data_IF_007684007698
#
_entry.id   IF_007684007698
#
_cell.length_a   1.000
_cell.length_b   1.000
_cell.length_c   1.000
_cell.angle_alpha   90.00
_cell.angle_beta   90.00
_cell.angle_gamma   90.00
#
_symmetry.space_group_name_H-M   'P 1'
#
loop_
_entity.id
_entity.type
_entity.pdbx_description
1 polymer ?
#
# COMPACT_ATOMS: atom_id res chain seq x y z
N UNK A 1 5.14 -11.49 -2.30
CA UNK A 1 5.08 -10.88 -4.09
C UNK A 1 5.94 -11.28 -5.04
N UNK A 2 5.91 -11.97 -6.34
CA UNK A 2 6.65 -12.19 -7.06
C UNK A 2 7.12 -11.27 -7.76
N UNK A 3 6.57 -10.13 -7.87
CA UNK A 3 7.55 -9.45 -8.70
C UNK A 3 7.52 -8.18 -7.72
N UNK A 4 8.82 -7.43 -8.88
CA UNK A 4 9.45 -6.34 -7.49
C UNK A 4 9.17 -5.35 -8.30
N UNK A 5 9.74 -3.69 -7.72
CA UNK A 5 10.09 -2.41 -8.50
C UNK A 5 10.92 -2.64 -9.65
N UNK A 6 11.81 -3.02 -9.20
CA UNK A 6 13.32 -3.43 -9.79
C UNK A 6 12.46 -4.19 -11.61
N UNK A 7 12.19 -5.58 -11.25
CA UNK A 7 11.85 -6.03 -12.80
C UNK A 7 10.72 -5.62 -13.04
N UNK A 8 9.98 -4.86 -12.86
CA UNK A 8 8.90 -3.63 -13.88
C UNK A 8 9.91 -2.77 -14.66
N UNK A 9 10.41 -1.95 -14.37
CA UNK A 9 11.31 -1.44 -14.77
C UNK A 9 12.31 -1.53 -15.77
N UNK A 10 12.64 -2.85 -15.66
CA UNK A 10 13.81 -3.37 -16.72
C UNK A 10 12.58 -4.35 -17.59
N UNK A 11 11.10 -4.18 -17.34
CA UNK A 11 10.42 -5.48 -18.21
C UNK A 11 10.23 -4.60 -19.99
N UNK A 12 10.57 -5.38 -20.81
CA UNK A 12 10.31 -4.78 -22.14
C UNK A 12 9.06 -4.68 -22.67
N UNK A 13 8.50 -3.75 -23.29
CA UNK A 13 6.78 -3.72 -23.33
C UNK A 13 6.17 -4.21 -24.69
N UNK A 14 7.07 -5.29 -25.32
CA UNK A 14 6.81 -5.28 -26.78
C UNK A 14 5.70 -7.22 -26.44
N UNK A 15 6.25 -7.64 -25.72
CA UNK A 15 5.24 -9.20 -25.85
C UNK A 15 4.12 -9.08 -24.36
N UNK A 16 3.06 -9.87 -24.83
CA UNK A 16 1.71 -10.17 -24.06
C UNK A 16 2.54 -10.59 -22.21
N UNK A 17 3.25 -11.44 -22.42
CA UNK A 17 4.07 -11.10 -21.09
C UNK A 17 4.24 -10.22 -20.48
N UNK A 18 4.40 -9.14 -20.65
CA UNK A 18 4.62 -7.83 -19.82
C UNK A 18 3.40 -6.66 -19.47
N UNK A 19 1.95 -7.23 -20.15
CA UNK A 19 0.74 -6.93 -19.15
C UNK A 19 0.67 -7.70 -18.73
N UNK A 20 0.59 -9.26 -18.64
CA UNK A 20 0.43 -10.22 -17.32
C UNK A 20 1.26 -9.83 -16.37
N UNK A 21 2.60 -9.55 -16.20
CA UNK A 21 3.64 -9.54 -15.10
C UNK A 21 2.99 -8.11 -14.58
N UNK A 22 2.78 -6.82 -15.43
CA UNK A 22 2.24 -5.85 -14.46
C UNK A 22 0.56 -6.02 -14.02
N UNK A 23 -0.21 -6.64 -14.54
CA UNK A 23 -1.18 -7.12 -13.48
C UNK A 23 -1.20 -7.90 -12.60
N UNK A 24 -0.55 -9.01 -12.32
CA UNK A 24 0.13 -9.92 -11.59
C UNK A 24 0.76 -8.73 -10.28
N UNK A 25 1.66 -7.84 -10.71
CA UNK A 25 2.28 -6.83 -10.05
C UNK A 25 1.21 -6.36 -9.12
N UNK A 26 0.29 -5.46 -10.06
CA UNK A 26 -0.88 -4.69 -9.59
C UNK A 26 -1.43 -5.48 -8.20
N UNK A 27 -2.06 -6.71 -8.72
CA UNK A 27 -3.17 -7.32 -8.06
C UNK A 27 -2.26 -7.72 -6.62
N UNK A 28 -0.77 -8.24 -6.49
CA UNK A 28 -0.12 -8.77 -5.23
C UNK A 28 0.13 -7.34 -4.28
N UNK A 29 -0.06 -6.43 -4.91
CA UNK A 29 0.35 -4.86 -4.31
C UNK A 29 -1.40 -4.62 -3.79
N UNK A 30 -2.26 -4.79 -4.16
CA UNK A 30 -3.37 -4.39 -3.99
C UNK A 30 -3.70 -5.25 -2.88
N UNK A 31 -3.51 -6.57 -3.11
CA UNK A 31 -3.41 -7.71 -2.01
C UNK A 31 -2.92 -7.21 -0.89
N UNK A 32 -1.58 -7.36 -0.58
CA UNK A 32 -0.85 -6.83 0.43
C UNK A 32 -1.32 -4.91 1.10
N UNK A 33 -1.79 -4.64 0.11
CA UNK A 33 -2.35 -3.29 0.70
C UNK A 33 -3.43 -3.46 1.71
N UNK A 34 -4.34 -4.44 0.94
CA UNK A 34 -5.97 -4.43 1.83
C UNK A 34 -5.44 -5.53 2.81
N UNK A 35 -4.86 -6.35 3.17
CA UNK A 35 -3.80 -7.16 4.07
C UNK A 35 -3.91 -6.15 4.99
N UNK A 36 -2.96 -5.15 5.12
CA UNK A 36 -2.50 -4.16 6.05
C UNK A 36 -3.46 -3.57 6.64
N UNK A 37 -4.49 -2.63 5.65
CA UNK A 37 -5.53 -1.81 6.03
C UNK A 37 -6.78 -2.91 6.88
N UNK A 38 -7.06 -3.85 6.50
CA UNK A 38 -7.77 -4.74 7.62
C UNK A 38 -7.03 -5.38 8.90
N UNK A 39 -5.41 -5.47 8.89
CA UNK A 39 -5.09 -5.55 10.11
C UNK A 39 -4.90 -4.41 10.75
N UNK A 40 -4.75 -3.30 10.25
CA UNK A 40 -5.21 -1.44 11.21
C UNK A 40 -6.27 -1.81 11.50
N UNK A 41 -7.38 -1.47 10.39
CA UNK A 41 -8.55 -1.73 10.82
C UNK A 41 -9.42 -2.22 12.12
N UNK A 42 -8.79 -3.95 12.43
CA UNK A 42 -8.72 -5.02 13.32
C UNK A 42 -8.21 -4.06 14.73
N UNK A 43 -7.24 -3.35 13.96
CA UNK A 43 -7.15 -3.05 15.79
C UNK A 43 -8.08 -1.84 16.25
N UNK A 44 -8.14 -1.18 15.65
CA UNK A 44 -9.47 -0.13 15.68
C UNK A 44 -10.59 -0.74 15.86
N UNK A 45 -10.73 -1.14 15.84
CA UNK A 45 -12.18 -2.73 16.07
C UNK A 45 -11.84 -3.29 17.62
N UNK A 46 -10.94 -3.35 17.96
CA UNK A 46 -10.76 -4.60 19.36
C UNK A 46 -11.52 -3.39 20.35
N UNK A 47 -12.16 -3.37 20.74
CA UNK A 47 -13.27 -3.57 22.61
C UNK A 47 -12.27 -3.56 23.58
N UNK A 48 -10.32 -4.06 23.11
CA UNK A 48 -9.32 -4.32 23.95
C UNK A 48 -8.76 -2.83 24.67
N UNK A 49 -8.22 -2.68 25.19
CA UNK A 49 -7.36 -1.56 25.27
C UNK A 49 -6.20 -1.36 24.66
N UNK A 50 -5.70 -0.35 24.12
CA UNK A 50 -4.94 -0.32 22.94
C UNK A 50 -3.32 -0.03 23.43
N UNK A 51 -2.68 -0.77 22.91
CA UNK A 51 -1.50 -1.04 23.89
C UNK A 51 -0.32 -0.61 22.88
N UNK A 52 0.85 -0.21 23.50
CA UNK A 52 2.40 0.19 22.51
C UNK A 52 2.39 -0.83 21.14
N UNK A 53 2.03 -1.85 21.90
CA UNK A 53 2.44 -3.10 20.62
C UNK A 53 1.26 -3.11 19.26
N UNK A 54 -0.28 -2.96 19.93
CA UNK A 54 -0.87 -2.80 18.71
C UNK A 54 -0.60 -1.25 17.86
N UNK A 55 -0.11 -0.18 18.65
CA UNK A 55 0.21 1.24 18.18
C UNK A 55 1.24 1.09 17.10
N UNK A 56 2.52 0.09 17.48
CA UNK A 56 3.79 -0.47 16.79
C UNK A 56 3.00 -1.32 15.41
N UNK A 57 2.13 -1.85 15.65
CA UNK A 57 1.35 -2.83 14.31
C UNK A 57 0.86 -1.93 13.64
N UNK A 58 0.38 -1.01 13.98
CA UNK A 58 -0.81 -0.13 13.19
C UNK A 58 0.41 0.98 12.18
N UNK A 59 1.38 1.27 12.82
CA UNK A 59 2.47 2.20 12.25
C UNK A 59 3.08 1.57 11.38
N UNK A 60 3.28 0.13 11.34
CA UNK A 60 3.77 -0.55 10.51
C UNK A 60 2.92 -0.76 9.73
N UNK A 61 1.63 -1.39 9.70
CA UNK A 61 0.71 -1.43 8.69
C UNK A 61 0.56 -0.13 7.63
N UNK A 62 0.61 1.32 8.36
CA UNK A 62 0.74 2.26 7.67
C UNK A 62 1.88 2.97 6.79
N UNK A 63 2.53 2.48 7.25
CA UNK A 63 4.46 2.45 6.95
C UNK A 63 4.44 1.76 5.38
N UNK A 64 4.20 0.37 5.79
CA UNK A 64 3.38 -0.44 4.25
C UNK A 64 2.76 0.03 2.95
N UNK A 65 1.66 0.55 3.67
CA UNK A 65 1.21 1.22 2.57
C UNK A 65 1.53 1.98 2.01
N UNK A 66 1.91 3.33 2.24
CA UNK A 66 3.10 4.19 2.44
C UNK A 66 4.27 3.68 0.83
N UNK A 67 4.98 2.76 1.64
CA UNK A 67 5.85 1.65 0.75
C UNK A 67 5.58 1.56 -0.89
N UNK A 68 4.06 0.69 -0.40
CA UNK A 68 3.71 0.43 -1.95
C UNK A 68 3.00 1.45 -2.54
N UNK A 69 2.68 2.51 -2.16
CA UNK A 69 2.21 3.95 -2.85
C UNK A 69 3.60 4.34 -3.30
N UNK A 70 4.72 4.20 -3.42
CA UNK A 70 5.41 5.09 -3.87
C UNK A 70 6.43 3.89 -4.55
N UNK A 71 6.17 2.71 -4.34
CA UNK A 71 7.29 1.56 -5.20
C UNK A 71 6.56 1.80 -6.46
N UNK A 72 5.00 1.84 -6.59
CA UNK A 72 3.88 1.51 -7.73
C UNK A 72 4.30 3.31 -8.33
N UNK A 73 4.14 4.39 -7.75
CA UNK A 73 4.35 5.31 -8.39
C UNK A 73 5.58 5.72 -9.14
N UNK A 74 6.81 5.15 -8.30
CA UNK A 74 7.78 5.17 -8.99
C UNK A 74 8.04 4.33 -10.47
N UNK A 75 7.41 3.34 -10.77
CA UNK A 75 7.36 2.49 -11.83
C UNK A 75 6.58 3.15 -12.69
N UNK A 76 5.09 3.89 -12.16
CA UNK A 76 4.57 4.77 -12.96
C UNK A 76 5.36 5.87 -13.76
N UNK A 77 5.76 6.74 -12.88
CA UNK A 77 6.98 7.44 -13.60
C UNK A 77 7.80 6.98 -14.41
N UNK A 78 8.34 5.66 -13.70
CA UNK A 78 9.87 5.54 -15.13
C UNK A 78 8.91 5.45 -16.18
N UNK A 79 7.60 4.94 -16.49
CA UNK A 79 7.08 4.27 -17.50
C UNK A 79 6.12 5.99 -18.36
N UNK A 80 5.82 6.62 -17.56
CA UNK A 80 5.39 7.32 -18.06
C UNK A 80 5.11 8.00 -19.53
N UNK A 81 5.95 8.16 -20.67
CA UNK A 81 6.43 8.76 -21.91
C UNK A 81 6.01 6.58 -22.87
N UNK A 82 6.17 5.58 -21.93
CA UNK A 82 6.66 4.43 -22.34
C UNK A 82 5.49 3.68 -23.15
N UNK A 83 5.12 2.67 -23.40
CA UNK A 83 4.56 1.70 -23.74
C UNK A 83 3.47 1.31 -23.11
N UNK A 84 4.13 1.21 -21.54
CA UNK A 84 3.92 0.98 -20.35
C UNK A 84 2.82 2.04 -19.76
N UNK A 85 2.77 3.45 -20.38
CA UNK A 85 2.01 4.69 -19.57
C UNK A 85 0.42 4.07 -19.13
N UNK A 86 0.11 4.94 -18.00
CA UNK A 86 -1.33 4.54 -17.71
C UNK A 86 -1.54 3.45 -17.25
N UNK A 87 -0.67 2.10 -17.02
CA UNK A 87 -1.00 0.50 -16.96
C UNK A 87 -1.09 0.57 -15.50
N UNK A 88 -0.63 1.71 -14.62
CA UNK A 88 -0.54 1.96 -13.01
C UNK A 88 -1.75 2.59 -12.56
N UNK A 89 -2.41 3.36 -13.20
CA UNK A 89 -3.20 4.33 -12.81
C UNK A 89 -3.98 4.06 -11.79
N UNK A 90 -4.95 2.89 -12.13
CA UNK A 90 -6.24 2.39 -11.66
C UNK A 90 -5.23 1.67 -10.24
N UNK A 91 -4.46 0.95 -10.04
CA UNK A 91 -3.82 0.41 -8.64
C UNK A 91 -3.21 1.90 -8.01
N UNK A 92 -2.84 3.09 -8.98
CA UNK A 92 -2.34 4.31 -7.74
C UNK A 92 -3.83 5.27 -7.28
N UNK A 93 -4.84 5.15 -8.17
CA UNK A 93 -6.64 5.43 -7.41
C UNK A 93 -6.54 4.95 -6.08
N UNK A 94 -6.45 3.85 -6.25
CA UNK A 94 -7.21 2.52 -4.93
C UNK A 94 -6.26 2.72 -4.53
N UNK A 95 -4.82 2.41 -4.30
CA UNK A 95 -3.54 2.59 -3.18
C UNK A 95 -3.83 4.28 -3.00
N UNK A 96 -4.37 5.07 -3.15
CA UNK A 96 -4.68 6.24 -2.53
C UNK A 96 -5.34 6.46 -1.51
N UNK A 97 -6.61 5.94 -2.38
CA UNK A 97 -7.93 5.90 -0.99
C UNK A 97 -7.39 4.75 0.26
N UNK A 98 -6.77 3.67 0.02
CA UNK A 98 -6.30 2.73 1.25
C UNK A 98 -5.35 3.57 1.78
N UNK A 99 -4.09 4.60 1.51
CA UNK A 99 -3.35 5.02 2.40
C UNK A 99 -4.25 6.53 3.07
N UNK A 100 -5.15 6.77 2.15
CA UNK A 100 -5.88 7.69 2.79
C UNK A 100 -6.85 6.99 4.19
N UNK A 101 -7.52 5.90 3.98
CA UNK A 101 -8.12 5.37 4.88
C UNK A 101 -7.52 4.79 6.53
N UNK A 102 -5.92 4.52 5.76
CA UNK A 102 -4.83 4.00 7.00
C UNK A 102 -4.48 4.88 7.28
N UNK A 103 -4.00 6.43 7.12
CA UNK A 103 -3.61 7.38 7.60
C UNK A 103 -4.79 8.07 8.53
N UNK A 104 -5.97 8.05 8.16
CA UNK A 104 -7.18 8.60 9.32
C UNK A 104 -6.78 7.65 10.80
N UNK A 105 -7.17 6.51 10.21
CA UNK A 105 -7.20 5.08 11.21
C UNK A 105 -6.22 5.45 12.27
N UNK A 106 -5.02 5.47 11.45
CA UNK A 106 -3.79 5.28 12.75
C UNK A 106 -3.38 6.44 13.13
N UNK A 107 -3.82 7.74 12.87
CA UNK A 107 -4.02 9.11 13.35
C UNK A 107 -5.59 9.04 14.54
N UNK A 108 -6.45 8.33 14.61
CA UNK A 108 -7.27 8.36 15.56
C UNK A 108 -6.69 7.40 16.80
N UNK A 109 -6.31 5.79 16.31
CA UNK A 109 -5.49 5.39 17.40
C UNK A 109 -4.16 5.91 17.93
N UNK A 110 -3.54 6.71 17.35
CA UNK A 110 -1.95 7.83 18.29
C UNK A 110 -2.93 8.50 19.06
N UNK A 111 -4.23 9.69 18.30
CA UNK A 111 -5.03 10.01 19.15
C UNK A 111 -4.92 9.68 20.85
N UNK A 112 -5.84 8.25 20.79
CA UNK A 112 -6.80 7.60 21.64
C UNK A 112 -5.33 7.40 22.98
N UNK A 113 -4.24 6.67 22.01
CA UNK A 113 -3.69 5.95 23.17
C UNK A 113 -2.39 7.43 23.76
N UNK A 114 -2.24 8.54 23.04
CA UNK A 114 -1.38 9.89 23.72
C UNK A 114 -2.47 10.63 24.69
N UNK A 115 -3.60 9.92 24.77
CA UNK A 115 -4.73 10.83 25.91
C UNK A 115 -4.35 10.13 27.19
N UNK A 116 -4.40 8.99 26.80
CA UNK A 116 -4.11 8.25 28.50
C UNK A 116 -3.45 8.37 29.02
N UNK A 117 -1.60 8.89 28.78
CA UNK A 117 -0.64 9.28 29.19
C UNK A 117 -0.21 10.65 29.89
N UNK A 118 -1.33 11.32 30.22
CA UNK A 118 -1.50 13.05 30.28
C UNK A 118 -2.52 12.64 31.71
#
# INVERSE_FOLDING_TARGET
MKHTVSTLKHLSSTTDDAKKIVAEFCQEVLAEASQRQRRLSAIADLETILDAKQLAVAADARAGVRHLVAGVLEVSEYNKDGAMAGWFDETLKILAETQEKVESNYRWLHMLYTREET
#
